data_IF_687924526416
#
_entry.id   IF_687924526416
#
_cell.length_a   1.000
_cell.length_b   1.000
_cell.length_c   1.000
_cell.angle_alpha   90.00
_cell.angle_beta   90.00
_cell.angle_gamma   90.00
#
_symmetry.space_group_name_H-M   'P 1'
#
loop_
_entity.id
_entity.type
_entity.pdbx_description
1 polymer ?
#
# COMPACT_ATOMS: atom_id res chain seq x y z
N UNK A 1 16.05 -37.40 37.00
CA UNK A 1 17.09 -38.30 35.87
C UNK A 1 15.25 -38.91 35.45
N UNK A 2 15.35 -39.08 34.10
CA UNK A 2 14.91 -40.24 33.70
C UNK A 2 14.86 -41.26 33.46
N UNK A 3 14.15 -42.14 34.04
CA UNK A 3 14.85 -43.30 33.89
C UNK A 3 14.55 -44.00 32.82
N UNK A 4 15.19 -44.26 32.19
CA UNK A 4 15.85 -44.67 30.70
C UNK A 4 15.76 -46.01 30.51
N UNK A 5 14.78 -46.76 30.14
CA UNK A 5 14.40 -48.21 29.77
C UNK A 5 15.63 -48.13 29.47
N UNK A 6 16.87 -49.50 29.46
CA UNK A 6 17.93 -50.13 29.31
C UNK A 6 18.16 -51.43 28.98
N UNK A 7 18.32 -51.66 27.35
CA UNK A 7 18.03 -53.17 27.07
C UNK A 7 19.30 -53.73 27.02
N UNK A 8 20.30 -54.59 27.10
CA UNK A 8 21.50 -55.11 26.40
C UNK A 8 21.32 -55.83 25.64
N UNK A 9 22.23 -55.72 24.51
CA UNK A 9 22.68 -56.32 23.64
C UNK A 9 23.53 -56.88 23.71
N UNK A 10 23.97 -58.13 23.10
CA UNK A 10 25.59 -58.95 23.63
C UNK A 10 26.51 -58.61 22.76
N UNK A 11 26.81 -57.63 22.10
CA UNK A 11 28.19 -57.50 21.01
C UNK A 11 29.78 -57.79 21.20
N UNK A 12 29.86 -58.68 20.91
CA UNK A 12 31.39 -58.92 20.44
C UNK A 12 32.36 -58.12 19.66
N UNK A 13 33.07 -57.44 20.52
CA UNK A 13 34.37 -56.54 20.00
C UNK A 13 35.66 -57.67 19.92
N UNK A 14 36.28 -57.34 18.17
CA UNK A 14 37.55 -57.80 18.83
C UNK A 14 38.61 -57.02 19.74
N UNK A 15 39.04 -57.82 20.53
CA UNK A 15 40.21 -57.84 21.73
C UNK A 15 40.67 -55.93 21.16
N UNK A 16 41.39 -55.74 20.49
CA UNK A 16 42.09 -54.80 19.82
C UNK A 16 41.43 -53.56 19.99
N UNK A 17 40.08 -53.72 19.65
CA UNK A 17 39.51 -52.47 19.78
C UNK A 17 38.39 -52.28 21.24
N UNK A 18 38.62 -53.52 22.11
CA UNK A 18 37.79 -53.46 23.63
C UNK A 18 39.21 -52.78 24.41
N UNK A 19 40.56 -53.46 23.76
CA UNK A 19 42.03 -52.24 24.42
C UNK A 19 41.42 -50.84 24.38
N UNK A 20 41.40 -50.54 23.18
CA UNK A 20 41.61 -49.22 22.98
C UNK A 20 40.52 -48.66 23.22
N UNK A 21 39.27 -48.58 23.17
CA UNK A 21 38.15 -48.12 24.04
C UNK A 21 38.12 -48.00 25.79
N UNK A 22 38.92 -49.37 26.08
CA UNK A 22 38.67 -49.08 27.64
C UNK A 22 39.69 -47.83 28.35
N UNK A 23 40.90 -47.75 27.21
CA UNK A 23 42.19 -46.21 27.07
C UNK A 23 41.52 -45.13 27.15
N UNK A 24 40.57 -44.85 26.04
CA UNK A 24 39.96 -43.59 25.51
C UNK A 24 38.82 -43.44 26.73
N UNK A 25 38.17 -44.51 27.08
CA UNK A 25 37.40 -44.04 28.37
C UNK A 25 37.79 -43.64 29.85
N UNK A 26 38.97 -44.46 29.94
CA UNK A 26 39.83 -44.14 31.31
C UNK A 26 40.30 -42.25 31.45
N UNK A 27 40.94 -41.94 29.82
CA UNK A 27 41.54 -40.91 29.88
C UNK A 27 40.39 -39.96 29.50
N UNK A 28 39.24 -39.77 29.36
CA UNK A 28 37.94 -39.18 29.21
C UNK A 28 37.43 -39.27 30.63
N UNK A 29 37.47 -39.80 31.69
CA UNK A 29 36.92 -39.63 32.69
C UNK A 29 35.29 -40.71 32.79
N UNK A 30 34.86 -41.54 31.36
CA UNK A 30 33.52 -42.01 31.20
C UNK A 30 34.20 -43.69 31.36
N UNK A 31 32.79 -44.06 31.07
CA UNK A 31 32.67 -45.47 30.90
C UNK A 31 32.53 -46.15 29.60
N UNK A 32 33.28 -47.06 29.09
CA UNK A 32 33.45 -47.74 27.87
C UNK A 32 31.99 -47.70 27.08
N UNK A 33 31.50 -48.08 27.93
CA UNK A 33 29.19 -48.52 27.30
C UNK A 33 28.92 -47.00 27.17
N UNK A 34 29.42 -45.51 27.85
CA UNK A 34 29.36 -44.39 27.54
C UNK A 34 29.68 -43.65 26.04
N UNK A 35 30.98 -44.38 25.84
CA UNK A 35 31.38 -43.85 24.72
C UNK A 35 30.94 -44.90 23.56
N UNK A 36 30.93 -45.81 23.34
CA UNK A 36 29.88 -46.94 22.43
C UNK A 36 28.28 -46.35 22.37
N UNK A 37 27.44 -45.20 23.34
CA UNK A 37 25.92 -45.01 23.21
C UNK A 37 26.95 -43.58 22.55
N UNK A 38 27.65 -43.09 22.57
CA UNK A 38 28.26 -41.58 21.48
C UNK A 38 28.31 -42.05 20.69
N UNK A 39 29.46 -43.26 20.15
CA UNK A 39 29.35 -43.87 18.84
C UNK A 39 27.94 -43.64 18.33
N UNK A 40 27.67 -44.74 19.00
CA UNK A 40 26.03 -44.91 17.89
C UNK A 40 25.26 -43.96 17.69
N UNK A 41 24.69 -43.16 18.67
CA UNK A 41 24.58 -41.74 18.39
C UNK A 41 25.03 -40.69 16.74
N UNK A 42 26.46 -40.70 16.72
CA UNK A 42 27.09 -40.16 15.96
C UNK A 42 26.89 -40.72 14.91
N UNK A 43 26.56 -42.12 14.12
CA UNK A 43 26.44 -43.15 13.28
C UNK A 43 24.66 -43.22 12.92
N UNK A 44 23.93 -43.49 13.84
CA UNK A 44 22.70 -43.83 13.57
C UNK A 44 21.92 -41.90 13.55
N UNK A 45 22.48 -41.13 14.24
CA UNK A 45 21.85 -39.90 14.38
C UNK A 45 21.14 -39.87 15.10
N UNK A 46 19.56 -38.95 15.58
CA UNK A 46 18.96 -38.28 16.09
C UNK A 46 17.50 -39.46 16.20
N UNK A 47 18.14 -40.44 17.39
CA UNK A 47 16.52 -41.60 17.52
C UNK A 47 15.54 -40.93 18.44
N UNK A 48 14.40 -40.77 18.07
CA UNK A 48 13.49 -40.27 18.86
C UNK A 48 13.33 -40.77 20.62
N UNK A 49 13.41 -40.43 21.78
CA UNK A 49 13.24 -40.91 22.88
C UNK A 49 14.84 -41.20 23.90
N UNK A 50 15.98 -40.49 22.75
CA UNK A 50 17.22 -41.02 23.83
C UNK A 50 17.57 -39.61 24.18
N UNK A 51 17.97 -39.04 26.06
CA UNK A 51 18.20 -38.07 26.26
C UNK A 51 19.36 -37.42 25.66
N UNK A 52 19.35 -36.33 24.53
CA UNK A 52 21.12 -36.46 23.88
C UNK A 52 22.29 -35.83 25.47
N UNK A 53 23.18 -36.28 25.94
CA UNK A 53 24.27 -35.54 26.66
C UNK A 53 24.95 -34.37 26.39
N UNK A 54 24.58 -33.72 26.83
CA UNK A 54 25.43 -32.53 27.22
C UNK A 54 26.60 -32.59 26.08
N UNK A 55 27.29 -33.21 26.01
CA UNK A 55 28.50 -33.28 25.38
C UNK A 55 28.11 -33.56 24.31
N UNK A 56 27.72 -34.70 23.42
CA UNK A 56 27.11 -34.30 22.32
C UNK A 56 26.09 -33.27 21.58
N UNK A 57 25.74 -32.14 22.29
CA UNK A 57 25.60 -31.27 22.25
C UNK A 57 26.41 -30.27 22.19
N UNK A 58 27.71 -30.27 22.66
CA UNK A 58 28.77 -29.35 23.27
C UNK A 58 29.41 -29.51 21.49
N UNK A 59 29.94 -30.95 21.42
CA UNK A 59 30.66 -31.45 20.35
C UNK A 59 29.45 -30.78 19.08
N UNK A 60 28.47 -31.41 18.80
CA UNK A 60 27.29 -30.69 17.57
C UNK A 60 27.78 -28.82 17.75
N UNK A 61 27.72 -28.35 18.63
CA UNK A 61 27.98 -26.91 18.16
C UNK A 61 29.19 -26.27 18.12
N UNK A 62 30.61 -27.30 18.24
CA UNK A 62 31.72 -27.00 18.16
C UNK A 62 31.81 -27.27 16.90
N UNK A 63 31.25 -28.38 16.14
CA UNK A 63 31.56 -28.84 15.24
C UNK A 63 30.73 -27.54 13.96
N UNK A 64 29.53 -27.44 14.42
CA UNK A 64 28.75 -25.92 13.49
C UNK A 64 29.62 -24.54 13.45
N UNK A 65 30.67 -24.31 14.76
CA UNK A 65 31.11 -23.36 15.15
C UNK A 65 32.53 -23.41 14.08
N UNK A 66 33.52 -24.51 14.16
CA UNK A 66 34.46 -24.91 12.95
C UNK A 66 33.78 -24.50 11.86
N UNK A 67 32.77 -25.26 10.90
CA UNK A 67 32.57 -24.88 10.03
C UNK A 67 32.31 -23.74 9.30
N UNK A 68 31.46 -22.49 10.44
CA UNK A 68 31.48 -21.39 10.14
C UNK A 68 32.86 -20.36 10.28
N UNK A 69 33.47 -20.90 11.09
CA UNK A 69 34.86 -20.17 11.38
C UNK A 69 35.87 -20.81 9.80
N UNK A 70 35.53 -21.55 9.50
CA UNK A 70 36.88 -22.37 8.53
C UNK A 70 36.17 -22.11 7.00
N UNK A 71 34.78 -21.55 7.33
CA UNK A 71 34.03 -20.99 5.81
C UNK A 71 34.75 -19.87 5.58
N UNK A 72 35.81 -19.56 4.76
CA UNK A 72 35.83 -18.31 4.05
C UNK A 72 34.49 -17.61 4.20
N UNK A 73 34.48 -16.37 4.98
CA UNK A 73 33.28 -15.29 4.74
C UNK A 73 33.27 -15.06 3.08
N UNK A 74 32.35 -15.72 2.66
CA UNK A 74 32.07 -15.21 1.40
C UNK A 74 31.60 -13.73 1.28
N UNK A 75 32.20 -12.85 0.81
CA UNK A 75 32.02 -11.16 0.32
C UNK A 75 30.81 -11.47 -0.44
N UNK A 76 29.64 -12.36 -0.33
CA UNK A 76 28.55 -12.52 -0.91
C UNK A 76 27.42 -11.45 -0.36
N UNK A 77 27.30 -11.58 0.26
CA UNK A 77 26.47 -10.31 1.47
C UNK A 77 27.46 -8.54 0.69
N UNK A 78 28.20 -8.65 0.96
CA UNK A 78 29.03 -7.33 0.43
C UNK A 78 28.78 -6.56 -0.59
N UNK A 79 29.52 -7.53 -1.88
CA UNK A 79 29.40 -6.97 -3.21
C UNK A 79 28.18 -6.62 -3.70
N UNK A 80 26.98 -7.80 -3.67
CA UNK A 80 25.93 -7.21 -4.05
C UNK A 80 24.84 -6.32 -3.27
N UNK A 81 25.59 -5.84 -2.00
CA UNK A 81 24.64 -4.83 -1.31
C UNK A 81 26.00 -3.32 -1.84
N UNK A 82 27.20 -3.57 -2.25
CA UNK A 82 28.07 -2.18 -2.83
C UNK A 82 27.09 -2.44 -3.97
N UNK A 83 26.72 -2.79 -4.82
CA UNK A 83 26.21 -2.89 -6.07
C UNK A 83 25.15 -1.77 -6.33
N UNK A 84 24.52 -3.12 -4.94
CA UNK A 84 23.09 -1.91 -5.00
C UNK A 84 22.84 -0.53 -4.39
N UNK A 85 24.11 -0.45 -3.29
CA UNK A 85 24.53 0.79 -3.06
C UNK A 85 24.75 1.96 -3.96
N UNK A 86 25.72 1.86 -4.98
CA UNK A 86 26.42 2.52 -6.30
C UNK A 86 25.10 2.44 -6.83
N UNK A 87 24.43 1.34 -7.25
CA UNK A 87 23.27 1.77 -8.36
C UNK A 87 21.60 3.02 -7.44
N UNK A 88 21.95 2.67 -6.04
CA UNK A 88 20.68 3.78 -5.26
C UNK A 88 21.36 4.89 -5.59
N UNK A 89 22.69 5.26 -5.12
CA UNK A 89 23.96 6.87 -5.07
C UNK A 89 23.76 7.52 -6.45
N UNK A 90 23.38 6.44 -7.43
CA UNK A 90 23.94 6.88 -9.24
C UNK A 90 21.73 7.54 -9.24
N UNK A 91 21.10 6.54 -8.59
CA UNK A 91 19.92 7.05 -8.63
C UNK A 91 19.75 8.22 -8.00
N UNK A 92 20.08 8.58 -6.94
CA UNK A 92 19.37 9.92 -5.84
C UNK A 92 20.24 10.95 -6.50
N UNK A 93 21.34 10.67 -7.44
CA UNK A 93 22.11 11.70 -8.16
C UNK A 93 21.34 12.34 -9.59
N UNK A 94 21.25 10.94 -9.98
CA UNK A 94 19.84 11.56 -11.18
C UNK A 94 18.43 12.43 -10.92
N UNK A 95 17.72 12.28 -9.34
CA UNK A 95 16.66 12.88 -9.29
C UNK A 95 17.45 13.91 -8.59
N UNK A 96 18.53 14.25 -8.08
CA UNK A 96 18.99 15.36 -7.73
C UNK A 96 19.09 16.44 -8.77
N UNK A 97 19.80 15.81 -10.04
CA UNK A 97 19.87 16.81 -11.08
C UNK A 97 18.84 17.05 -11.27
N UNK A 98 17.56 15.95 -11.57
CA UNK A 98 15.93 16.51 -12.60
C UNK A 98 15.39 17.41 -11.60
N UNK A 99 15.41 17.70 -10.04
CA UNK A 99 15.14 18.53 -9.27
C UNK A 99 15.51 19.50 -9.50
N UNK A 100 16.99 19.96 -9.71
CA UNK A 100 17.49 21.21 -10.31
C UNK A 100 17.44 21.41 -11.30
N UNK A 101 17.08 20.77 -12.56
CA UNK A 101 16.62 21.34 -14.02
C UNK A 101 14.93 21.73 -13.61
N UNK A 102 14.30 21.14 -12.82
CA UNK A 102 13.37 21.58 -12.64
C UNK A 102 12.51 22.83 -11.60
N UNK A 103 13.61 23.14 -11.07
CA UNK A 103 13.25 23.92 -10.13
C UNK A 103 14.21 25.12 -10.85
N UNK A 104 15.71 25.02 -11.72
CA UNK A 104 15.62 26.13 -12.63
C UNK A 104 14.45 26.81 -13.55
N UNK A 105 13.92 25.28 -14.24
CA UNK A 105 12.48 25.80 -14.74
C UNK A 105 11.40 26.43 -14.40
N UNK A 106 11.15 26.30 -13.33
CA UNK A 106 10.04 26.89 -12.43
C UNK A 106 10.87 28.27 -11.93
N UNK A 107 11.82 28.65 -11.71
CA UNK A 107 12.45 29.82 -11.34
C UNK A 107 12.46 30.46 -13.10
N UNK A 108 12.61 30.48 -13.85
CA UNK A 108 12.26 31.02 -15.11
C UNK A 108 10.70 31.26 -15.38
N UNK A 109 9.95 30.31 -15.37
CA UNK A 109 8.56 30.46 -15.25
C UNK A 109 8.32 31.44 -14.42
N UNK A 110 8.46 31.54 -12.84
CA UNK A 110 7.97 32.39 -11.95
C UNK A 110 8.62 33.48 -12.50
N UNK A 111 9.94 34.16 -12.88
CA UNK A 111 9.95 35.09 -13.41
C UNK A 111 9.37 35.52 -14.41
N UNK A 112 8.66 34.33 -15.49
CA UNK A 112 7.52 35.04 -16.71
C UNK A 112 6.45 34.88 -16.17
N UNK A 113 6.09 34.82 -14.82
CA UNK A 113 4.82 34.68 -13.91
C UNK A 113 4.77 36.47 -13.22
N UNK A 114 5.61 36.50 -13.12
CA UNK A 114 6.06 37.74 -11.76
C UNK A 114 6.32 38.79 -12.83
N UNK A 115 6.24 39.02 -13.84
CA UNK A 115 6.37 40.26 -15.13
C UNK A 115 4.28 40.14 -15.54
N UNK A 116 4.15 41.14 -13.90
CA UNK A 116 2.51 41.02 -14.50
C UNK A 116 1.85 41.78 -15.68
N UNK A 117 1.36 40.57 -16.25
CA UNK A 117 0.15 40.71 -17.28
C UNK A 117 -0.72 40.68 -16.00
N UNK A 118 -0.99 42.00 -15.52
CA UNK A 118 -2.76 42.36 -14.69
C UNK A 118 -3.32 41.89 -15.43
N UNK A 119 -3.75 41.04 -15.96
CA UNK A 119 -5.22 40.26 -16.53
C UNK A 119 -6.10 41.07 -16.03
N UNK A 120 -6.52 42.23 -15.91
CA UNK A 120 -7.73 42.75 -15.82
C UNK A 120 -8.72 41.35 -16.32
N UNK A 121 -9.36 41.18 -15.04
CA UNK A 121 -10.54 39.98 -15.38
C UNK A 121 -11.25 40.98 -15.88
N UNK A 122 -11.48 41.23 -17.24
CA UNK A 122 -12.81 41.85 -17.90
C UNK A 122 -14.26 40.93 -16.76
N UNK A 123 -14.72 41.68 -15.75
CA UNK A 123 -15.71 41.33 -15.12
C UNK A 123 -16.68 42.20 -15.60
N UNK A 124 -16.94 40.79 -16.96
CA UNK A 124 -17.75 40.65 -17.44
C UNK A 124 -19.35 39.95 -17.15
N UNK A 125 -19.57 41.06 -16.11
CA UNK A 125 -20.85 40.86 -15.57
C UNK A 125 -22.27 40.86 -16.73
N UNK A 126 -22.10 39.69 -17.71
CA UNK A 126 -23.51 39.75 -18.82
C UNK A 126 -24.19 40.64 -17.68
N UNK A 127 -25.12 41.83 -18.81
CA UNK A 127 -25.91 42.76 -18.31
C UNK A 127 -27.30 41.75 -17.61
N UNK A 128 -27.73 41.56 -16.92
CA UNK A 128 -29.13 40.84 -16.09
C UNK A 128 -29.98 41.40 -17.10
N UNK A 129 -30.19 40.94 -17.59
CA UNK A 129 -31.39 40.83 -19.01
C UNK A 129 -32.26 41.04 -17.67
N UNK A 130 -32.94 41.72 -17.64
CA UNK A 130 -34.75 41.97 -16.98
C UNK A 130 -35.30 41.66 -17.77
N UNK A 131 -35.94 40.44 -17.15
CA UNK A 131 -37.08 39.37 -17.71
C UNK A 131 -38.51 40.52 -18.00
N UNK A 132 -38.41 40.21 -19.80
CA UNK A 132 -39.08 41.34 -20.21
C UNK A 132 -41.20 40.40 -19.98
N UNK A 133 -42.10 41.61 -20.11
CA UNK A 133 -43.08 40.52 -20.42
C UNK A 133 -43.03 39.33 -21.56
N UNK A 134 -43.65 38.62 -21.44
CA UNK A 134 -43.49 37.37 -22.52
C UNK A 134 -44.80 36.80 -23.35
N UNK A 135 -45.03 37.08 -24.77
CA UNK A 135 -46.48 36.48 -24.97
C UNK A 135 -46.33 34.70 -24.84
N UNK A 136 -47.68 33.93 -24.19
CA UNK A 136 -47.91 32.59 -24.52
C UNK A 136 -46.92 31.95 -25.02
N UNK A 137 -46.48 31.98 -26.36
CA UNK A 137 -45.40 30.87 -27.33
C UNK A 137 -44.12 31.44 -26.81
N UNK A 138 -43.75 32.60 -26.19
CA UNK A 138 -42.43 32.56 -25.51
C UNK A 138 -42.24 32.23 -24.31
N UNK A 139 -43.24 32.23 -23.23
CA UNK A 139 -43.07 31.83 -22.32
C UNK A 139 -43.11 30.12 -22.37
N UNK A 140 -44.10 29.12 -23.18
CA UNK A 140 -43.87 28.20 -23.37
C UNK A 140 -42.92 27.54 -23.88
N UNK A 141 -42.28 27.90 -24.39
CA UNK A 141 -40.61 27.74 -25.21
C UNK A 141 -39.63 27.98 -23.74
N UNK A 142 -39.61 28.71 -22.97
CA UNK A 142 -38.93 28.92 -21.86
C UNK A 142 -39.08 28.06 -21.01
N UNK A 143 -40.51 27.75 -20.37
CA UNK A 143 -41.11 26.50 -19.44
C UNK A 143 -40.47 25.41 -19.94
N UNK A 144 -40.30 25.12 -21.41
CA UNK A 144 -40.13 23.80 -21.72
C UNK A 144 -41.13 22.64 -22.08
N UNK A 145 -42.51 23.66 -22.51
CA UNK A 145 -44.26 23.01 -22.52
C UNK A 145 -44.73 23.37 -23.63
N UNK A 146 -45.76 22.82 -24.11
CA UNK A 146 -46.35 23.17 -25.31
C UNK A 146 -47.74 24.47 -24.64
N UNK A 147 -47.89 25.33 -25.99
CA UNK A 147 -48.56 26.29 -25.57
C UNK A 147 -50.31 25.89 -24.99
N UNK A 148 -50.29 24.58 -25.64
CA UNK A 148 -51.93 24.05 -25.01
C UNK A 148 -51.77 23.97 -23.77
N UNK A 149 -50.65 23.38 -22.80
CA UNK A 149 -50.38 22.68 -21.66
C UNK A 149 -50.33 24.26 -20.92
N UNK A 150 -49.69 25.09 -21.34
CA UNK A 150 -49.57 26.45 -20.67
C UNK A 150 -51.24 26.95 -20.03
N UNK A 151 -51.98 27.35 -21.40
CA UNK A 151 -53.17 27.64 -21.60
C UNK A 151 -54.45 26.42 -20.16
N UNK A 152 -53.83 25.38 -20.42
CA UNK A 152 -54.83 24.12 -19.71
C UNK A 152 -54.24 24.89 -18.29
N UNK A 153 -53.40 24.93 -17.94
CA UNK A 153 -52.64 25.05 -16.55
C UNK A 153 -52.89 26.47 -15.93
N UNK A 154 -53.42 27.70 -16.93
CA UNK A 154 -53.52 28.50 -16.76
C UNK A 154 -55.65 28.82 -16.37
N UNK A 155 -55.92 27.79 -16.99
CA UNK A 155 -57.65 27.53 -17.02
C UNK A 155 -57.51 26.64 -15.08
N UNK A 156 -56.45 25.63 -15.20
CA UNK A 156 -56.98 24.63 -13.82
C UNK A 156 -56.35 25.28 -12.70
N UNK A 157 -55.34 25.96 -12.56
CA UNK A 157 -55.14 26.35 -11.51
C UNK A 157 -55.28 28.05 -10.69
N UNK A 158 -55.27 28.14 -9.68
CA UNK A 158 -55.14 29.75 -9.37
C UNK A 158 -54.32 30.26 -9.50
N UNK A 159 -54.08 31.60 -9.23
CA UNK A 159 -52.82 32.51 -9.89
C UNK A 159 -52.06 31.79 -9.23
N UNK A 160 -51.92 31.76 -7.92
CA UNK A 160 -50.79 31.79 -7.00
C UNK A 160 -49.82 30.20 -7.73
N UNK A 161 -50.77 29.38 -7.90
CA UNK A 161 -50.39 27.72 -7.78
C UNK A 161 -49.26 27.65 -9.43
N UNK A 162 -50.40 28.50 -10.43
CA UNK A 162 -49.62 28.64 -12.01
C UNK A 162 -48.70 29.61 -11.43
N UNK A 163 -48.17 30.61 -10.95
CA UNK A 163 -46.80 31.57 -10.58
C UNK A 163 -45.83 30.51 -9.74
N UNK A 164 -46.20 29.46 -9.12
CA UNK A 164 -45.15 28.35 -8.68
C UNK A 164 -45.15 27.19 -9.64
N UNK A 165 -45.83 26.71 -10.91
CA UNK A 165 -45.45 25.44 -11.49
C UNK A 165 -44.91 26.21 -12.41
N UNK A 166 -44.92 27.69 -13.07
CA UNK A 166 -44.07 28.48 -13.63
C UNK A 166 -42.30 28.61 -13.26
N UNK A 167 -42.41 28.63 -11.75
CA UNK A 167 -41.15 29.04 -11.04
C UNK A 167 -40.39 28.14 -11.44
N UNK A 168 -41.05 26.67 -10.84
CA UNK A 168 -40.54 25.38 -10.51
C UNK A 168 -40.04 24.69 -12.18
N UNK A 169 -40.26 25.67 -13.14
CA UNK A 169 -39.97 24.95 -14.79
C UNK A 169 -39.16 25.93 -15.02
N UNK A 170 -39.24 27.51 -14.81
CA UNK A 170 -38.09 28.36 -15.17
C UNK A 170 -36.75 27.86 -14.93
N UNK A 171 -35.62 27.90 -15.88
CA UNK A 171 -34.37 28.46 -15.62
C UNK A 171 -33.57 29.06 -14.64
N UNK A 172 -34.53 30.17 -14.60
CA UNK A 172 -34.19 30.95 -13.61
C UNK A 172 -34.86 31.30 -12.44
N UNK A 173 -35.45 29.98 -12.30
CA UNK A 173 -36.48 29.92 -10.80
C UNK A 173 -37.71 31.39 -10.62
N UNK A 174 -37.77 31.76 -12.08
CA UNK A 174 -39.12 32.83 -11.95
C UNK A 174 -40.27 32.11 -12.06
N UNK A 175 -41.67 33.18 -11.15
CA UNK A 175 -42.79 33.22 -11.25
C UNK A 175 -43.32 33.66 -12.45
N UNK A 176 -44.09 33.30 -13.43
CA UNK A 176 -44.73 34.24 -13.91
C UNK A 176 -46.37 34.46 -14.37
N UNK A 177 -46.72 35.73 -13.93
CA UNK A 177 -48.33 36.10 -13.89
C UNK A 177 -48.71 36.47 -15.12
N UNK A 178 -49.70 36.04 -15.20
CA UNK A 178 -50.81 36.46 -16.54
C UNK A 178 -51.30 38.11 -16.30
N UNK A 179 -51.45 39.04 -17.23
CA UNK A 179 -51.63 40.40 -16.99
C UNK A 179 -53.15 40.28 -17.81
N UNK A 180 -54.07 41.69 -17.11
CA UNK A 180 -54.90 42.28 -18.21
C UNK A 180 -54.13 42.56 -19.74
N UNK A 181 -53.83 42.47 -20.13
CA UNK A 181 -52.73 43.52 -21.11
C UNK A 181 -52.59 42.11 -21.98
N UNK A 182 -53.06 40.60 -21.77
CA UNK A 182 -53.11 39.51 -22.35
C UNK A 182 -51.12 39.30 -22.43
N UNK A 183 -50.59 39.63 -21.64
CA UNK A 183 -49.11 39.00 -21.72
C UNK A 183 -49.02 38.50 -19.79
N UNK A 184 -47.47 37.48 -20.06
CA UNK A 184 -46.96 36.85 -19.06
C UNK A 184 -45.76 37.70 -18.27
N UNK A 185 -45.93 38.33 -17.02
CA UNK A 185 -45.08 39.37 -16.50
C UNK A 185 -44.10 38.64 -15.43
N UNK A 186 -43.34 38.24 -15.25
CA UNK A 186 -42.19 37.56 -14.45
C UNK A 186 -42.17 38.46 -12.92
N UNK A 187 -42.52 37.33 -11.73
CA UNK A 187 -42.54 37.81 -10.52
C UNK A 187 -41.29 37.14 -9.95
N UNK A 188 -40.86 38.13 -9.10
CA UNK A 188 -39.67 37.66 -7.92
C UNK A 188 -39.98 36.89 -6.80
#
# INVERSE_FOLDING_TARGET
MANTERESINFKLPKTLTKALRTAARERNTTATDLVIQGLHHILGQVEGTVRSVESRLQELETQLTIIANQPVESGTDDGSKQRLLQLEQKTEAISQRLAQLEGALAILSKRSSGGSRRQSYNYHPPQLELQAYKGENLAKRLGVSLATLEQELKNQNSKDFENWCRSRDPGSVGWRYGSDGLFHPIK
#
